data_IF_455994191048
#
_entry.id   IF_455994191048
#
_cell.length_a   1.000
_cell.length_b   1.000
_cell.length_c   1.000
_cell.angle_alpha   90.00
_cell.angle_beta   90.00
_cell.angle_gamma   90.00
#
_symmetry.space_group_name_H-M   'P 1'
#
loop_
_entity.id
_entity.type
_entity.pdbx_description
1 polymer ?
#
# COMPACT_ATOMS: atom_id res chain seq x y z
N UNK A 1 -26.80 15.87 -3.26
CA UNK A 1 -26.37 16.49 -1.67
C UNK A 1 -26.54 16.05 -0.67
N UNK A 2 -25.80 15.71 0.04
CA UNK A 2 -25.67 15.26 1.52
C UNK A 2 -26.52 16.25 2.04
N UNK A 3 -27.33 16.13 3.17
CA UNK A 3 -28.48 17.08 4.09
C UNK A 3 -27.52 17.52 5.04
N UNK A 4 -26.98 18.64 4.83
CA UNK A 4 -26.12 19.53 5.63
C UNK A 4 -26.82 19.97 6.89
N UNK A 5 -26.36 20.39 8.09
CA UNK A 5 -26.66 20.98 9.54
C UNK A 5 -26.42 22.55 9.68
N UNK A 6 -27.02 23.37 9.12
CA UNK A 6 -26.57 24.89 9.10
C UNK A 6 -27.41 25.69 10.51
N UNK A 7 -26.50 26.15 11.44
CA UNK A 7 -26.75 26.99 12.22
C UNK A 7 -26.67 28.74 11.85
N UNK A 8 -28.16 29.23 11.91
CA UNK A 8 -27.79 30.65 11.80
C UNK A 8 -27.94 31.10 12.93
N UNK A 9 -27.04 32.49 13.29
CA UNK A 9 -26.71 33.49 14.29
C UNK A 9 -27.06 34.70 14.03
N UNK A 10 -28.19 34.99 14.18
CA UNK A 10 -28.65 36.95 13.71
C UNK A 10 -30.00 37.05 14.79
N UNK A 11 -29.58 38.50 15.28
CA UNK A 11 -31.03 39.09 16.34
C UNK A 11 -31.93 39.52 15.11
N UNK A 12 -31.75 39.78 14.09
CA UNK A 12 -32.97 40.47 13.42
C UNK A 12 -33.69 38.99 12.90
N UNK A 13 -34.75 38.85 13.38
CA UNK A 13 -36.03 37.66 13.37
C UNK A 13 -35.95 37.53 11.34
N UNK A 14 -36.51 39.19 11.38
CA UNK A 14 -36.89 38.83 10.13
C UNK A 14 -36.12 38.33 8.80
N UNK A 15 -34.40 38.89 8.56
CA UNK A 15 -33.40 38.25 8.03
C UNK A 15 -33.10 36.88 8.87
N UNK A 16 -33.28 36.89 9.70
CA UNK A 16 -33.01 35.06 10.60
C UNK A 16 -34.17 34.52 9.88
N UNK A 17 -35.20 34.68 9.75
CA UNK A 17 -36.02 33.17 9.18
C UNK A 17 -36.30 34.09 7.50
N UNK A 18 -35.76 34.87 6.95
CA UNK A 18 -35.62 34.40 5.30
C UNK A 18 -34.87 33.87 4.77
N UNK A 19 -33.18 33.95 5.47
CA UNK A 19 -31.96 32.98 5.18
C UNK A 19 -32.79 31.70 5.50
N UNK A 20 -33.20 31.39 6.85
CA UNK A 20 -33.77 29.93 7.43
C UNK A 20 -34.73 29.16 5.98
N UNK A 21 -34.94 29.86 5.45
CA UNK A 21 -36.23 29.57 4.64
C UNK A 21 -35.49 29.52 3.24
N UNK A 22 -34.69 30.18 2.85
CA UNK A 22 -33.45 30.05 1.44
C UNK A 22 -32.98 28.89 1.77
N UNK A 23 -31.79 28.61 2.70
CA UNK A 23 -30.88 27.50 3.18
C UNK A 23 -32.36 26.21 3.19
N UNK A 24 -33.16 25.98 3.89
CA UNK A 24 -34.15 24.89 3.83
C UNK A 24 -34.63 24.60 2.13
N UNK A 25 -34.99 25.52 1.40
CA UNK A 25 -35.14 25.41 0.52
C UNK A 25 -33.96 24.35 -0.72
N UNK A 26 -32.74 25.31 -0.31
CA UNK A 26 -31.85 24.28 -0.88
C UNK A 26 -31.51 23.08 -0.32
N UNK A 27 -32.11 22.18 0.75
CA UNK A 27 -32.44 21.04 0.95
C UNK A 27 -31.32 21.02 2.58
N UNK A 28 -31.00 21.98 2.72
CA UNK A 28 -30.21 22.19 4.89
C UNK A 28 -31.48 21.47 5.87
N UNK A 29 -30.43 21.23 6.61
CA UNK A 29 -30.98 20.79 7.88
C UNK A 29 -30.73 22.72 8.88
N UNK A 30 -31.89 23.48 8.94
CA UNK A 30 -31.21 24.84 9.60
C UNK A 30 -31.92 24.73 10.90
N UNK A 31 -31.13 25.16 11.43
CA UNK A 31 -31.81 25.88 13.11
C UNK A 31 -31.19 27.27 13.32
N UNK A 32 -32.12 28.31 14.07
CA UNK A 32 -31.51 29.27 14.37
C UNK A 32 -31.36 29.81 15.90
N UNK A 33 -30.74 31.05 15.88
CA UNK A 33 -30.76 31.62 17.17
C UNK A 33 -30.35 32.76 16.97
N UNK A 34 -31.30 33.95 17.90
CA UNK A 34 -31.02 35.00 17.98
C UNK A 34 -30.16 35.87 18.90
N UNK A 35 -29.36 34.80 19.72
CA UNK A 35 -28.56 35.39 20.77
C UNK A 35 -27.20 34.18 20.89
N UNK A 36 -26.06 35.00 20.87
CA UNK A 36 -25.15 33.95 20.99
C UNK A 36 -25.26 32.87 21.77
N UNK A 37 -25.01 33.07 23.44
CA UNK A 37 -25.68 31.91 24.27
C UNK A 37 -26.51 30.83 23.52
N UNK A 38 -27.55 31.34 22.78
CA UNK A 38 -28.36 30.15 22.37
C UNK A 38 -27.90 29.63 21.25
N UNK A 39 -26.53 30.26 20.71
CA UNK A 39 -25.66 29.37 19.78
C UNK A 39 -25.42 28.61 20.16
N UNK A 40 -24.43 28.78 20.90
CA UNK A 40 -23.24 28.25 21.89
C UNK A 40 -24.44 26.88 22.49
N UNK A 41 -25.18 26.62 22.98
CA UNK A 41 -25.98 26.08 23.58
C UNK A 41 -26.46 25.02 22.48
N UNK A 42 -27.00 25.39 21.18
CA UNK A 42 -27.28 24.40 20.25
C UNK A 42 -25.57 23.57 19.95
N UNK A 43 -24.80 24.50 19.45
CA UNK A 43 -23.45 24.08 18.90
C UNK A 43 -22.96 22.25 19.94
N UNK A 44 -22.86 22.64 21.12
CA UNK A 44 -22.94 21.54 22.02
C UNK A 44 -23.91 20.55 22.32
N UNK A 45 -24.65 20.27 21.86
CA UNK A 45 -26.07 19.70 21.93
C UNK A 45 -26.40 18.89 20.36
N UNK A 46 -25.69 19.52 19.58
CA UNK A 46 -25.94 19.41 18.31
C UNK A 46 -24.91 19.84 17.09
N UNK A 47 -25.24 18.22 15.72
CA UNK A 47 -23.47 18.29 15.24
C UNK A 47 -24.13 19.34 13.73
N UNK A 48 -23.27 20.53 13.94
CA UNK A 48 -23.19 21.73 13.10
C UNK A 48 -22.60 21.64 12.43
N UNK A 49 -22.41 21.81 10.40
CA UNK A 49 -21.48 21.70 9.43
C UNK A 49 -21.07 22.96 9.31
N UNK A 50 -22.01 24.31 9.39
CA UNK A 50 -21.62 25.39 8.82
C UNK A 50 -22.49 26.64 9.75
N UNK A 51 -21.62 27.57 9.99
CA UNK A 51 -22.47 28.61 11.18
C UNK A 51 -22.40 29.90 10.27
N UNK A 52 -23.29 30.50 10.18
CA UNK A 52 -23.42 31.75 9.47
C UNK A 52 -23.38 32.62 10.75
N UNK A 53 -22.98 33.76 11.04
CA UNK A 53 -22.69 34.23 12.45
C UNK A 53 -22.78 35.70 12.52
N UNK A 54 -23.62 36.53 12.49
CA UNK A 54 -23.72 37.98 12.56
C UNK A 54 -22.39 38.76 13.47
N UNK A 55 -21.43 39.65 13.46
CA UNK A 55 -21.05 40.52 14.14
C UNK A 55 -21.70 40.78 15.59
N UNK A 56 -22.40 41.26 15.32
CA UNK A 56 -23.21 42.21 16.23
C UNK A 56 -24.58 41.44 16.69
N UNK A 57 -24.00 40.70 18.00
CA UNK A 57 -25.65 40.39 18.47
C UNK A 57 -25.70 41.40 20.10
N UNK A 58 -27.28 40.71 20.06
CA UNK A 58 -27.14 41.89 21.61
C UNK A 58 -26.87 41.59 22.62
N UNK A 59 -26.16 39.90 23.34
CA UNK A 59 -25.35 39.68 24.00
C UNK A 59 -23.97 39.34 24.41
N UNK A 60 -23.52 38.71 22.73
CA UNK A 60 -21.79 38.90 22.77
C UNK A 60 -21.95 39.05 21.33
N UNK A 61 -20.32 39.41 21.19
CA UNK A 61 -19.80 40.17 20.10
C UNK A 61 -19.61 38.72 18.90
N UNK A 62 -19.95 38.44 17.81
CA UNK A 62 -19.77 37.67 17.24
C UNK A 62 -18.45 36.66 16.89
N UNK A 63 -17.65 38.01 17.07
CA UNK A 63 -15.43 37.36 16.28
C UNK A 63 -15.43 36.54 17.84
N UNK A 64 -15.88 36.61 18.95
CA UNK A 64 -15.79 36.12 20.47
C UNK A 64 -15.98 34.54 20.23
N UNK A 65 -17.29 34.36 19.64
CA UNK A 65 -18.43 33.34 19.33
C UNK A 65 -17.80 32.50 18.60
N UNK A 66 -17.01 33.50 17.21
CA UNK A 66 -16.06 32.15 16.24
C UNK A 66 -14.57 31.79 17.09
N UNK A 67 -14.06 32.72 18.00
CA UNK A 67 -13.11 31.77 18.72
C UNK A 67 -13.77 30.72 19.15
N UNK A 68 -14.64 30.57 20.01
CA UNK A 68 -15.08 29.93 20.85
C UNK A 68 -15.41 28.54 19.97
N UNK A 69 -16.48 28.57 18.81
CA UNK A 69 -16.69 27.82 17.80
C UNK A 69 -15.66 26.80 17.70
N UNK A 70 -14.13 27.27 17.58
CA UNK A 70 -12.87 26.98 16.92
C UNK A 70 -12.09 26.20 17.50
N UNK A 71 -12.61 26.89 18.65
CA UNK A 71 -11.73 26.23 20.17
C UNK A 71 -12.77 24.83 20.33
N UNK A 72 -13.42 24.72 20.34
CA UNK A 72 -14.64 23.77 20.60
C UNK A 72 -14.18 22.82 19.16
N UNK A 73 -14.69 23.18 18.04
CA UNK A 73 -14.42 21.96 16.51
C UNK A 73 -13.82 23.13 15.74
N UNK A 74 -12.92 22.76 15.00
CA UNK A 74 -11.82 23.55 14.33
C UNK A 74 -12.39 23.40 13.18
N UNK A 75 -13.23 22.42 12.76
CA UNK A 75 -13.59 22.14 11.07
C UNK A 75 -14.95 22.47 11.06
N UNK A 76 -15.75 22.94 12.33
CA UNK A 76 -16.38 23.60 11.63
C UNK A 76 -16.45 25.24 11.26
N UNK A 77 -17.22 24.85 9.69
CA UNK A 77 -17.13 25.92 8.83
C UNK A 77 -17.92 27.38 9.62
N UNK A 78 -17.26 28.56 9.55
CA UNK A 78 -18.63 29.83 9.94
C UNK A 78 -18.16 30.72 8.63
N UNK A 79 -19.07 31.42 8.45
CA UNK A 79 -18.93 32.27 7.46
C UNK A 79 -19.73 33.87 8.26
N UNK A 80 -19.25 35.03 8.05
CA UNK A 80 -19.22 36.10 9.11
C UNK A 80 -19.76 36.96 8.20
N UNK A 81 -21.17 37.21 9.16
CA UNK A 81 -22.07 38.64 8.61
C UNK A 81 -21.88 39.64 9.01
N UNK A 82 -21.61 41.09 8.25
CA UNK A 82 -21.34 42.08 8.89
C UNK A 82 -21.98 43.23 8.55
N UNK A 83 -22.56 44.29 8.80
CA UNK A 83 -22.98 45.56 8.17
C UNK A 83 -21.45 46.78 8.73
N UNK A 84 -20.50 46.15 8.95
CA UNK A 84 -19.42 46.67 9.20
C UNK A 84 -19.10 47.15 6.90
N UNK A 85 -18.95 48.44 7.05
CA UNK A 85 -18.07 48.86 5.88
C UNK A 85 -16.40 49.04 5.95
N UNK A 86 -16.05 48.85 6.52
CA UNK A 86 -14.59 48.37 7.23
C UNK A 86 -13.65 47.31 6.91
N UNK A 87 -13.05 46.88 6.21
CA UNK A 87 -12.24 45.77 6.21
C UNK A 87 -11.55 45.15 7.03
N UNK A 88 -10.86 45.97 8.32
CA UNK A 88 -10.14 45.49 8.99
C UNK A 88 -11.07 44.44 10.43
N UNK A 89 -12.57 44.23 10.92
CA UNK A 89 -12.90 43.39 11.07
C UNK A 89 -12.80 42.32 10.64
N UNK A 90 -13.17 42.40 8.83
CA UNK A 90 -13.35 40.99 8.49
C UNK A 90 -12.49 40.48 8.48
N UNK A 91 -11.06 41.48 7.70
CA UNK A 91 -9.99 40.45 7.52
C UNK A 91 -8.97 39.88 9.22
N UNK A 92 -10.01 40.05 10.16
CA UNK A 92 -8.91 39.53 11.82
C UNK A 92 -10.43 38.45 11.71
N UNK A 93 -11.45 38.54 11.35
CA UNK A 93 -12.32 37.33 12.07
C UNK A 93 -11.64 36.14 10.90
N UNK A 94 -11.04 36.25 9.74
CA UNK A 94 -10.42 35.30 8.28
C UNK A 94 -9.19 35.02 8.88
N UNK A 95 -8.49 35.48 10.13
CA UNK A 95 -7.01 35.00 10.78
C UNK A 95 -7.36 34.17 11.59
N UNK A 96 -8.47 34.61 12.29
CA UNK A 96 -9.50 33.85 13.68
C UNK A 96 -10.07 32.36 13.06
N UNK A 97 -10.20 32.60 11.66
CA UNK A 97 -10.73 30.79 11.39
C UNK A 97 -11.73 31.32 10.84
N UNK A 98 -12.37 31.97 10.27
CA UNK A 98 -13.48 32.30 9.42
C UNK A 98 -13.10 31.97 7.91
N UNK A 99 -14.18 31.18 7.59
CA UNK A 99 -13.94 30.50 6.32
C UNK A 99 -14.28 31.56 5.20
N UNK A 100 -15.33 32.61 5.18
CA UNK A 100 -15.29 33.94 4.41
C UNK A 100 -16.59 34.76 5.36
N UNK A 101 -16.61 35.84 4.42
CA UNK A 101 -17.86 36.50 5.07
C UNK A 101 -18.64 37.49 3.65
N UNK A 102 -19.50 37.67 4.40
CA UNK A 102 -20.81 38.34 3.70
C UNK A 102 -20.96 39.93 4.29
N UNK A 103 -21.14 40.76 3.43
CA UNK A 103 -21.35 42.10 4.05
C UNK A 103 -23.13 42.84 3.33
N UNK A 104 -23.67 43.12 4.74
CA UNK A 104 -24.99 43.86 4.48
C UNK A 104 -24.93 44.80 3.80
N UNK A 105 -25.87 44.84 2.86
CA UNK A 105 -26.93 44.36 2.51
C UNK A 105 -26.33 43.56 1.57
N UNK A 106 -26.33 41.94 1.68
CA UNK A 106 -25.88 41.18 0.18
C UNK A 106 -27.15 40.83 -0.32
N UNK A 107 -27.14 39.88 -1.84
CA UNK A 107 -28.18 39.60 -2.27
C UNK A 107 -28.33 38.14 -1.91
N UNK A 108 -29.13 37.24 -2.28
CA UNK A 108 -29.81 36.12 -1.81
C UNK A 108 -28.93 34.75 -2.56
N UNK A 109 -28.65 35.41 -3.85
CA UNK A 109 -27.88 34.64 -4.34
C UNK A 109 -26.37 34.62 -4.43
N UNK A 110 -25.81 35.24 -3.56
CA UNK A 110 -24.47 35.50 -3.35
C UNK A 110 -24.61 34.90 -1.81
N UNK A 111 -25.12 34.84 -1.35
CA UNK A 111 -25.61 33.63 -0.32
C UNK A 111 -25.24 32.56 -0.22
N UNK A 112 -25.96 32.15 -1.21
CA UNK A 112 -26.66 30.62 -1.73
C UNK A 112 -24.99 30.20 -2.30
N UNK A 113 -24.31 31.28 -2.80
CA UNK A 113 -22.69 30.86 -3.31
C UNK A 113 -22.13 30.55 -2.94
N UNK A 114 -21.87 31.52 -1.49
CA UNK A 114 -20.54 31.30 -0.58
C UNK A 114 -21.33 29.61 0.45
N UNK A 115 -22.09 29.81 0.65
CA UNK A 115 -22.86 28.98 0.91
C UNK A 115 -22.61 27.22 0.90
N UNK A 116 -22.42 27.12 -0.89
CA UNK A 116 -22.39 26.19 -1.25
C UNK A 116 -21.07 25.79 -1.44
N UNK A 117 -20.48 26.51 -2.09
CA UNK A 117 -18.51 26.67 -1.53
C UNK A 117 -18.47 26.13 -0.28
N UNK A 118 -18.92 26.45 1.12
CA UNK A 118 -18.63 26.26 1.91
C UNK A 118 -19.35 24.67 2.37
N UNK A 119 -19.93 24.38 2.18
CA UNK A 119 -20.50 22.93 2.16
C UNK A 119 -19.70 22.05 1.22
N UNK A 120 -19.20 22.60 0.18
CA UNK A 120 -18.73 21.29 -0.78
C UNK A 120 -16.81 21.15 -0.24
N UNK A 121 -16.42 22.46 0.36
CA UNK A 121 -14.95 22.21 1.21
C UNK A 121 -15.17 21.38 2.29
N UNK A 122 -16.51 21.27 3.06
CA UNK A 122 -16.58 20.50 4.23
C UNK A 122 -16.60 19.14 3.71
N UNK A 123 -17.49 18.82 2.72
CA UNK A 123 -17.99 17.24 2.21
C UNK A 123 -16.56 17.26 1.79
N UNK A 124 -15.14 17.75 1.18
CA UNK A 124 -14.07 17.08 0.53
C UNK A 124 -13.03 16.84 1.63
N UNK A 125 -13.33 18.05 2.91
CA UNK A 125 -12.58 17.72 4.26
C UNK A 125 -12.94 15.84 4.94
N UNK A 126 -14.27 16.21 4.83
CA UNK A 126 -15.44 14.90 5.19
C UNK A 126 -14.83 13.45 4.59
N UNK A 127 -14.28 13.52 3.19
CA UNK A 127 -14.46 12.51 1.90
C UNK A 127 -12.81 12.18 2.44
N UNK A 128 -12.03 13.30 2.77
CA UNK A 128 -10.76 13.08 3.46
C UNK A 128 -10.32 12.30 4.35
N UNK A 129 -10.63 12.74 5.53
CA UNK A 129 -10.91 12.24 6.79
C UNK A 129 -11.45 10.71 6.70
N UNK A 130 -12.78 10.52 6.14
CA UNK A 130 -12.85 9.25 5.64
C UNK A 130 -12.25 8.28 4.98
N UNK A 131 -11.61 8.55 3.96
CA UNK A 131 -10.25 7.75 3.34
C UNK A 131 -9.38 7.47 4.48
N UNK A 132 -9.01 8.57 5.02
CA UNK A 132 -7.95 8.31 6.15
C UNK A 132 -8.00 7.41 6.96
N UNK A 133 -9.55 7.47 7.45
CA UNK A 133 -9.75 6.72 8.40
C UNK A 133 -10.53 4.84 8.03
N UNK A 134 -11.03 5.31 6.87
CA UNK A 134 -11.03 3.76 5.75
C UNK A 134 -9.40 2.84 5.20
N UNK A 135 -8.32 3.85 5.30
CA UNK A 135 -7.36 3.41 5.39
C UNK A 135 -6.81 2.62 6.47
N UNK A 136 -7.07 3.91 8.13
CA UNK A 136 -6.60 3.33 9.39
C UNK A 136 -7.45 1.42 9.94
N UNK A 137 -9.05 1.88 9.22
CA UNK A 137 -9.63 0.19 9.90
C UNK A 137 -9.52 -0.79 8.85
N UNK A 138 -8.98 -0.32 8.00
CA UNK A 138 -8.46 -1.24 6.75
C UNK A 138 -7.48 -2.53 7.36
N UNK A 139 -7.03 -1.65 8.20
CA UNK A 139 -5.01 -2.17 8.66
C UNK A 139 -5.11 -3.42 9.83
N UNK A 140 -5.92 -4.21 9.87
CA UNK A 140 -5.87 -5.12 10.81
C UNK A 140 -4.08 -6.13 9.98
N UNK A 141 -4.61 -5.57 8.71
CA UNK A 141 -3.48 -6.47 7.45
C UNK A 141 -1.75 -6.00 7.66
N UNK A 142 -1.66 -4.42 8.17
CA UNK A 142 -0.47 -3.99 8.24
C UNK A 142 0.30 -3.68 8.97
N UNK A 143 -0.27 -4.81 10.35
CA UNK A 143 0.32 -4.49 11.59
C UNK A 143 1.72 -5.82 11.26
N UNK A 144 3.17 -5.42 11.51
CA UNK A 144 4.27 -6.42 11.19
C UNK A 144 4.25 -7.04 12.64
N UNK A 145 3.56 -8.48 12.19
CA UNK A 145 2.79 -9.02 13.26
C UNK A 145 4.84 -10.37 13.03
N UNK A 146 4.66 -10.32 14.47
CA UNK A 146 6.30 -11.36 15.15
C UNK A 146 6.69 -10.77 16.64
N UNK A 147 6.48 -11.85 17.28
CA UNK A 147 7.27 -11.72 18.80
C UNK A 147 8.34 -12.57 19.02
N UNK A 148 9.05 -12.91 17.79
CA UNK A 148 10.39 -13.54 17.97
C UNK A 148 11.48 -12.38 17.94
N UNK A 149 12.66 -12.84 18.82
CA UNK A 149 13.41 -11.84 19.04
C UNK A 149 13.97 -11.19 18.36
N UNK A 150 14.45 -11.79 16.83
CA UNK A 150 14.60 -10.89 16.06
C UNK A 150 14.03 -10.11 15.32
N UNK A 151 12.60 -10.19 15.27
CA UNK A 151 11.34 -9.47 14.96
C UNK A 151 11.04 -8.07 16.07
N UNK A 152 11.57 -8.46 17.40
CA UNK A 152 11.49 -7.90 18.42
C UNK A 152 12.56 -6.29 18.36
N UNK A 153 13.50 -6.70 17.84
CA UNK A 153 14.72 -6.01 17.87
C UNK A 153 14.35 -4.77 16.81
N UNK A 154 13.86 -5.74 15.18
CA UNK A 154 13.19 -4.89 14.16
C UNK A 154 12.36 -4.13 14.68
N UNK A 155 11.31 -4.44 15.48
CA UNK A 155 10.41 -3.24 16.11
C UNK A 155 11.29 -1.97 16.60
N UNK A 156 11.82 -2.34 17.86
CA UNK A 156 12.92 -1.47 18.36
C UNK A 156 13.21 -0.60 17.01
N UNK A 157 14.50 -0.82 16.63
CA UNK A 157 14.83 -0.12 15.18
C UNK A 157 14.05 0.88 14.58
N UNK A 158 13.14 -0.06 14.08
CA UNK A 158 11.98 0.92 13.47
C UNK A 158 11.33 2.08 14.00
N UNK A 159 11.40 1.94 15.54
CA UNK A 159 10.57 2.79 16.01
C UNK A 159 11.76 4.05 15.99
N UNK A 160 13.04 4.04 16.63
CA UNK A 160 14.05 4.62 16.32
C UNK A 160 14.22 5.31 15.00
N UNK A 161 13.98 4.84 14.09
CA UNK A 161 14.12 5.15 12.58
C UNK A 161 12.69 6.03 12.46
N UNK A 162 11.87 5.36 12.39
CA UNK A 162 10.22 6.34 11.99
C UNK A 162 10.13 7.73 13.14
N UNK A 163 11.44 8.02 14.08
CA UNK A 163 11.31 9.36 14.92
C UNK A 163 12.26 9.79 14.11
N UNK A 164 13.22 9.48 13.28
CA UNK A 164 14.11 10.84 12.37
C UNK A 164 13.18 11.09 11.17
N UNK A 165 13.65 12.27 11.28
CA UNK A 165 12.51 13.20 9.73
C UNK A 165 13.20 12.91 8.79
N UNK A 166 14.50 13.01 8.62
CA UNK A 166 14.61 12.46 6.85
C UNK A 166 16.09 11.31 6.57
N UNK A 167 16.38 10.34 7.20
CA UNK A 167 17.27 9.69 6.84
C UNK A 167 16.64 8.60 5.76
N UNK A 168 17.16 8.47 4.88
CA UNK A 168 17.09 7.42 4.03
C UNK A 168 17.52 6.18 4.74
N UNK A 169 15.99 5.12 4.03
CA UNK A 169 15.91 3.49 4.92
C UNK A 169 16.46 2.93 3.84
N UNK A 170 17.34 2.13 4.07
CA UNK A 170 17.15 0.47 3.24
C UNK A 170 16.31 -0.71 4.05
N UNK A 171 15.81 -1.05 3.36
CA UNK A 171 15.34 -2.23 3.78
C UNK A 171 15.69 -3.47 3.10
N UNK A 172 16.77 -4.44 3.59
CA UNK A 172 17.09 -5.42 3.09
C UNK A 172 16.16 -6.82 3.50
N UNK A 173 15.75 -8.38 2.80
CA UNK A 173 15.16 -9.18 2.97
C UNK A 173 14.43 -9.97 1.85
N UNK A 174 14.52 -11.60 1.80
CA UNK A 174 13.59 -12.23 0.74
C UNK A 174 12.55 -11.79 0.59
N UNK A 175 11.88 -11.98 -0.63
CA UNK A 175 10.65 -11.47 -1.31
C UNK A 175 9.93 -12.22 -0.32
N UNK A 176 8.73 -11.64 0.02
CA UNK A 176 7.47 -12.07 0.84
C UNK A 176 7.74 -11.95 2.68
N UNK A 177 9.39 -11.48 3.01
CA UNK A 177 9.28 -11.69 4.19
C UNK A 177 8.80 -10.29 5.09
N UNK A 178 8.08 -9.37 4.55
CA UNK A 178 7.07 -8.02 4.68
C UNK A 178 7.80 -6.65 4.67
N UNK A 179 9.13 -6.77 3.77
CA UNK A 179 9.40 -5.48 3.41
C UNK A 179 8.26 -3.83 3.50
N UNK A 180 7.20 -4.23 2.92
CA UNK A 180 6.51 -3.49 2.61
C UNK A 180 5.86 -2.99 3.69
N UNK A 181 5.23 -3.96 4.51
CA UNK A 181 4.71 -3.84 5.83
C UNK A 181 5.97 -2.70 7.06
N UNK A 182 6.76 -3.18 6.56
CA UNK A 182 8.25 -2.49 7.72
C UNK A 182 8.16 -0.86 6.86
N UNK A 183 8.06 -0.58 5.83
CA UNK A 183 8.33 0.57 5.31
C UNK A 183 6.68 1.47 5.47
N UNK A 184 5.36 0.89 5.76
CA UNK A 184 3.99 1.28 6.15
C UNK A 184 4.21 1.58 7.90
N UNK A 185 4.96 0.72 8.63
CA UNK A 185 5.65 1.16 10.25
C UNK A 185 6.32 2.26 10.19
N UNK A 186 6.81 2.62 9.49
CA UNK A 186 8.40 3.81 9.85
C UNK A 186 7.63 4.81 9.23
N UNK A 187 6.51 4.54 8.13
CA UNK A 187 5.39 5.69 7.56
C UNK A 187 4.74 6.56 8.91
N UNK A 188 3.92 5.47 9.07
CA UNK A 188 2.59 5.80 9.91
C UNK A 188 3.36 6.02 11.56
N UNK A 189 4.71 5.55 12.22
CA UNK A 189 5.38 5.73 13.45
C UNK A 189 6.13 7.22 13.23
N UNK A 190 6.15 7.90 12.07
CA UNK A 190 7.23 9.66 11.87
C UNK A 190 5.77 10.06 11.89
N UNK A 191 6.80 11.37 12.04
CA UNK A 191 6.41 13.00 12.18
C UNK A 191 5.46 13.12 10.21
N UNK A 192 5.00 12.04 9.65
CA UNK A 192 4.68 12.33 8.40
C UNK A 192 3.91 11.64 8.29
N UNK A 193 3.14 10.84 9.25
CA UNK A 193 2.26 9.81 8.88
C UNK A 193 0.54 10.49 8.79
N UNK A 194 0.60 11.74 8.69
CA UNK A 194 -0.58 12.29 8.12
C UNK A 194 -0.45 12.71 7.02
N UNK A 195 0.81 12.42 6.22
CA UNK A 195 0.94 13.02 4.78
C UNK A 195 0.98 11.85 3.66
N UNK A 196 1.16 12.15 2.67
CA UNK A 196 1.31 10.79 1.51
C UNK A 196 2.27 9.65 1.72
N UNK A 197 1.74 8.71 1.77
CA UNK A 197 2.97 7.62 1.42
C UNK A 197 2.82 6.94 -0.10
N UNK A 198 3.61 7.57 -0.73
CA UNK A 198 3.53 6.63 -2.17
C UNK A 198 4.24 5.89 -2.41
N UNK A 199 3.90 4.02 -2.99
CA UNK A 199 4.38 3.19 -3.11
C UNK A 199 4.69 2.51 -4.53
N UNK A 200 5.91 2.40 -4.94
CA UNK A 200 6.24 2.02 -6.12
C UNK A 200 6.84 0.68 -6.43
N UNK A 201 6.83 -0.11 -7.20
CA UNK A 201 7.59 -0.96 -7.20
C UNK A 201 8.52 -0.99 -8.51
N UNK A 202 9.62 -1.19 -8.37
CA UNK A 202 10.73 -0.21 -9.33
C UNK A 202 10.78 -1.25 -10.66
N UNK A 203 10.50 -2.91 -10.19
CA UNK A 203 10.34 -4.04 -11.27
C UNK A 203 8.89 -4.52 -11.96
N UNK A 204 7.63 -3.60 -11.81
CA UNK A 204 6.10 -3.64 -12.21
C UNK A 204 6.38 -2.95 -13.06
N UNK A 205 6.59 -1.22 -13.31
CA UNK A 205 6.71 -0.21 -14.22
C UNK A 205 7.58 -0.91 -15.38
N UNK A 206 7.07 -0.37 -16.44
CA UNK A 206 8.20 -0.90 -17.82
C UNK A 206 8.98 0.22 -17.42
N UNK A 207 10.03 -0.57 -18.06
CA UNK A 207 11.50 0.33 -17.89
C UNK A 207 11.11 1.87 -18.96
N UNK A 208 10.86 2.19 -20.04
CA UNK A 208 10.24 2.75 -20.78
C UNK A 208 9.73 3.96 -20.04
N UNK A 209 8.84 3.73 -18.68
CA UNK A 209 7.70 4.55 -18.35
C UNK A 209 8.06 5.17 -16.69
N UNK A 210 9.26 3.94 -16.44
CA UNK A 210 9.58 4.52 -15.23
C UNK A 210 10.31 5.41 -14.44
N UNK A 211 10.98 6.11 -15.92
CA UNK A 211 11.79 7.64 -15.57
C UNK A 211 9.94 9.22 -15.97
N UNK A 212 9.38 8.82 -16.05
CA UNK A 212 8.24 9.68 -16.43
C UNK A 212 7.39 9.27 -15.50
N UNK A 213 6.70 8.37 -14.55
CA UNK A 213 6.01 7.93 -13.50
C UNK A 213 7.11 8.93 -12.42
N UNK A 214 8.33 8.42 -12.18
CA UNK A 214 8.99 9.17 -11.33
C UNK A 214 9.18 10.64 -11.11
N UNK A 215 9.59 11.01 -12.14
CA UNK A 215 10.06 12.60 -12.31
C UNK A 215 9.42 13.43 -12.91
N UNK A 216 8.35 12.74 -13.75
CA UNK A 216 6.94 13.63 -14.51
C UNK A 216 7.29 14.14 -15.51
N UNK A 217 6.79 14.89 -16.68
CA UNK A 217 7.26 15.17 -18.11
C UNK A 217 6.63 16.61 -18.69
N UNK A 218 7.53 17.58 -18.96
CA UNK A 218 6.44 18.49 -19.90
C UNK A 218 6.08 18.27 -21.07
N UNK A 219 5.26 19.15 -21.57
CA UNK A 219 4.37 19.30 -22.81
C UNK A 219 5.92 18.95 -24.07
N UNK A 220 5.86 18.33 -24.74
CA UNK A 220 6.72 17.46 -25.78
C UNK A 220 8.16 16.95 -25.26
N UNK A 221 8.17 17.09 -24.49
CA UNK A 221 8.98 15.70 -23.96
C UNK A 221 9.75 14.75 -24.84
N UNK A 222 8.55 14.18 -25.47
CA UNK A 222 8.38 13.21 -26.49
C UNK A 222 7.07 13.17 -27.51
N UNK A 223 6.94 12.44 -28.42
CA UNK A 223 5.95 12.11 -29.24
C UNK A 223 4.68 12.54 -28.97
N UNK A 224 4.49 11.42 -27.95
CA UNK A 224 2.87 11.14 -26.66
C UNK A 224 3.15 12.29 -25.58
N UNK A 225 3.61 13.20 -25.70
CA UNK A 225 3.86 13.85 -24.62
C UNK A 225 2.74 15.17 -24.41
N UNK A 226 1.47 15.16 -25.02
CA UNK A 226 0.64 15.89 -25.09
C UNK A 226 0.17 17.12 -24.10
N UNK A 227 0.28 16.95 -23.11
CA UNK A 227 0.18 17.77 -21.96
C UNK A 227 1.24 17.46 -20.59
N UNK A 228 1.37 18.28 -20.00
CA UNK A 228 2.75 18.41 -18.93
C UNK A 228 1.84 16.85 -17.67
N UNK A 229 2.72 16.82 -17.16
CA UNK A 229 2.52 15.57 -16.26
C UNK A 229 3.39 15.77 -14.76
N UNK A 230 2.70 15.75 -13.60
CA UNK A 230 3.77 15.38 -12.53
C UNK A 230 4.20 14.46 -12.07
N UNK A 231 5.28 14.35 -11.82
CA UNK A 231 6.30 12.92 -11.31
C UNK A 231 5.94 12.51 -9.77
N UNK A 232 5.96 11.55 -9.42
CA UNK A 232 6.07 10.69 -8.19
C UNK A 232 6.13 11.81 -7.10
N UNK A 233 7.88 12.18 -7.35
CA UNK A 233 8.52 13.08 -6.26
C UNK A 233 7.43 14.11 -6.06
N UNK A 234 7.03 14.60 -7.23
CA UNK A 234 6.23 15.94 -6.58
C UNK A 234 4.95 16.20 -5.90
N UNK A 235 3.82 14.53 -6.42
CA UNK A 235 2.87 14.27 -5.93
C UNK A 235 3.31 13.73 -4.29
N UNK A 236 4.14 13.55 -4.04
CA UNK A 236 4.71 12.74 -2.78
C UNK A 236 5.54 13.88 -1.93
N UNK A 237 5.70 15.02 -2.42
CA UNK A 237 5.82 16.27 -1.73
C UNK A 237 5.37 16.00 -0.32
N UNK A 238 6.67 16.92 0.72
CA UNK A 238 6.55 16.43 2.06
C UNK A 238 5.73 15.20 2.67
N UNK A 239 5.88 14.52 2.23
CA UNK A 239 5.06 12.56 2.32
C UNK A 239 6.35 11.36 2.44
N UNK A 240 6.18 10.87 2.70
CA UNK A 240 7.25 9.85 1.85
C UNK A 240 7.27 8.77 0.92
N UNK A 241 7.86 8.54 0.14
CA UNK A 241 8.24 7.73 -0.76
C UNK A 241 8.79 6.23 -0.83
N UNK A 242 8.36 4.89 -0.66
CA UNK A 242 8.52 3.28 -1.07
C UNK A 242 9.12 3.24 -2.47
N UNK A 243 10.40 2.89 -2.47
CA UNK A 243 10.78 2.12 -3.65
C UNK A 243 11.49 0.83 -2.89
N UNK A 244 9.74 -0.14 -3.93
CA UNK A 244 10.35 -2.11 -3.73
C UNK A 244 11.23 -2.00 -5.26
N UNK A 245 11.79 -3.21 -4.49
CA UNK A 245 12.75 -3.42 -5.60
C UNK A 245 13.99 -2.58 -6.15
N UNK A 246 14.39 -1.69 -5.14
CA UNK A 246 15.69 -0.47 -6.01
C UNK A 246 16.47 -1.05 -6.99
N UNK A 247 16.80 -2.46 -6.41
CA UNK A 247 17.78 -3.34 -7.39
C UNK A 247 17.44 -3.02 -8.76
N UNK A 248 16.35 -3.02 -9.35
CA UNK A 248 15.91 -2.99 -10.25
C UNK A 248 15.61 -2.01 -11.57
N UNK A 249 15.87 -0.45 -10.84
CA UNK A 249 16.15 0.34 -11.28
C UNK A 249 17.28 0.69 -12.01
N UNK A 250 16.49 0.79 -13.40
CA UNK A 250 17.84 1.24 -14.56
C UNK A 250 19.05 1.92 -14.11
N UNK A 251 19.86 1.80 -14.56
CA UNK A 251 21.07 2.36 -14.65
C UNK A 251 21.15 3.85 -15.09
N UNK A 252 20.24 4.20 -16.33
CA UNK A 252 19.93 5.66 -16.28
C UNK A 252 19.48 6.63 -15.95
N UNK A 253 18.54 5.75 -14.88
CA UNK A 253 17.41 6.72 -14.03
C UNK A 253 18.39 6.75 -12.41
N UNK A 254 19.29 5.89 -11.87
CA UNK A 254 19.93 6.21 -11.03
C UNK A 254 20.83 7.56 -10.70
N UNK A 255 21.15 8.35 -11.81
CA UNK A 255 22.19 9.34 -11.24
C UNK A 255 21.28 10.23 -10.96
N UNK A 256 19.68 10.29 -11.86
CA UNK A 256 18.80 11.10 -11.16
C UNK A 256 17.90 11.22 -10.10
N UNK A 257 17.98 9.80 -9.55
CA UNK A 257 17.70 9.35 -8.10
C UNK A 257 18.69 9.95 -7.22
N UNK A 258 20.20 9.49 -7.50
CA UNK A 258 21.21 10.07 -6.44
C UNK A 258 20.80 12.14 -6.54
N UNK A 259 20.83 12.51 -6.92
CA UNK A 259 20.41 13.88 -7.11
C UNK A 259 19.52 14.15 -6.59
N UNK A 260 18.14 13.46 -6.18
CA UNK A 260 17.42 13.74 -5.79
C UNK A 260 17.63 13.04 -3.95
N UNK A 261 18.33 12.69 -3.72
CA UNK A 261 18.52 12.28 -2.86
C UNK A 261 19.60 12.97 -1.87
N UNK A 262 20.47 13.54 -2.76
CA UNK A 262 21.27 14.96 -2.31
C UNK A 262 20.62 16.07 -2.49
N UNK A 263 20.04 16.01 -3.12
CA UNK A 263 19.40 17.60 -3.39
C UNK A 263 17.90 18.24 -3.10
N UNK A 264 17.60 17.18 -2.48
CA UNK A 264 16.27 17.29 -2.72
C UNK A 264 15.29 18.19 -4.03
N UNK A 265 16.01 18.12 -4.79
CA UNK A 265 15.75 18.65 -6.39
C UNK A 265 15.97 17.49 -7.55
N UNK A 266 15.01 18.02 -8.45
CA UNK A 266 14.83 17.48 -9.91
C UNK A 266 14.44 18.17 -10.95
N UNK A 267 14.34 17.88 -12.36
CA UNK A 267 13.88 18.27 -13.27
C UNK A 267 13.20 17.34 -14.06
N UNK A 268 11.68 17.86 -14.20
CA UNK A 268 11.05 16.52 -14.83
C UNK A 268 11.57 16.36 -16.70
N UNK A 269 11.36 15.35 -17.27
CA UNK A 269 11.89 15.21 -18.50
C UNK A 269 11.41 16.26 -19.76
N UNK A 270 12.44 17.06 -20.48
CA UNK A 270 12.46 18.19 -21.45
C UNK A 270 12.08 19.26 -20.44
N UNK A 271 12.28 19.34 -18.90
CA UNK A 271 12.17 20.73 -18.59
C UNK A 271 13.50 21.29 -17.75
N UNK A 272 13.59 22.14 -17.72
CA UNK A 272 15.01 23.49 -17.89
C UNK A 272 14.86 23.92 -16.13
N UNK A 273 13.75 23.54 -15.61
CA UNK A 273 13.54 24.51 -14.41
C UNK A 273 13.75 23.26 -12.90
N UNK A 274 14.46 23.86 -12.08
CA UNK A 274 14.43 22.65 -10.71
C UNK A 274 13.48 22.75 -10.26
N UNK A 275 13.03 21.59 -9.38
CA UNK A 275 11.94 21.40 -8.71
C UNK A 275 12.36 21.17 -7.17
N UNK A 276 11.98 21.53 -6.17
CA UNK A 276 12.38 21.28 -4.86
C UNK A 276 11.14 20.60 -4.14
N UNK A 277 11.77 19.15 -3.53
CA UNK A 277 10.58 18.79 -2.57
C UNK A 277 11.76 18.41 -1.51
N UNK A 278 10.37 18.27 -0.44
CA UNK A 278 10.98 17.23 0.96
C UNK A 278 10.06 16.35 0.84
N UNK A 279 10.91 15.36 0.44
CA UNK A 279 10.23 13.96 0.86
C UNK A 279 11.33 12.96 1.67
N UNK A 280 10.83 11.70 2.24
CA UNK A 280 11.64 10.85 3.10
C UNK A 280 11.50 9.73 2.03
N UNK A 281 12.89 9.29 1.78
CA UNK A 281 12.92 8.14 0.93
C UNK A 281 12.90 6.46 1.43
N UNK A 282 12.55 5.79 1.35
CA UNK A 282 12.63 4.17 1.86
C UNK A 282 12.31 3.95 0.61
N UNK A 283 13.74 2.59 0.79
CA UNK A 283 13.76 1.90 -0.97
C UNK A 283 14.35 0.15 0.04
N UNK A 284 13.66 -0.64 -0.59
CA UNK A 284 13.11 -2.03 -0.35
C UNK A 284 14.21 -2.59 -1.62
N UNK A 285 15.00 -4.21 -1.20
CA UNK A 285 15.11 -4.62 -2.19
C UNK A 285 15.61 -6.40 -1.57
N UNK A 286 15.58 -7.28 -2.61
CA UNK A 286 15.36 -9.06 -1.92
C UNK A 286 16.69 -9.35 -2.24
N UNK A 287 17.56 -8.13 -3.20
CA UNK A 287 19.18 -8.76 -3.69
C UNK A 287 19.93 -8.00 -2.54
N UNK A 288 21.70 -8.50 -2.71
CA UNK A 288 22.35 -8.05 -2.26
C UNK A 288 23.04 -6.93 -3.51
N UNK A 289 22.66 -5.37 -2.95
CA UNK A 289 23.28 -4.64 -3.82
C UNK A 289 24.86 -4.52 -3.60
N UNK A 290 25.72 -5.13 -2.92
CA UNK A 290 26.78 -5.40 -3.13
C UNK A 290 27.14 -5.60 -4.25
N UNK A 291 26.81 -7.31 -4.44
CA UNK A 291 26.94 -8.04 -5.63
C UNK A 291 26.41 -7.41 -6.51
N UNK A 292 25.62 -6.05 -6.72
CA UNK A 292 24.76 -5.58 -7.91
C UNK A 292 25.97 -4.56 -8.43
N UNK A 293 26.10 -3.95 -7.30
CA UNK A 293 27.50 -2.32 -7.66
C UNK A 293 28.53 -3.60 -8.25
N UNK A 294 29.41 -4.92 -7.77
CA UNK A 294 29.97 -5.49 -8.68
C UNK A 294 29.92 -5.93 -9.85
N UNK A 295 28.94 -6.30 -10.23
CA UNK A 295 27.73 -6.32 -11.51
C UNK A 295 27.89 -5.11 -12.50
N UNK A 296 28.28 -3.86 -12.00
CA UNK A 296 27.81 -2.60 -12.55
C UNK A 296 26.69 -2.22 -12.27
N UNK A 297 25.16 -3.23 -12.20
CA UNK A 297 24.23 -3.23 -12.42
C UNK A 297 23.54 -2.36 -11.77
N UNK A 298 24.45 -1.56 -10.25
CA UNK A 298 23.98 -0.54 -9.51
C UNK A 298 24.98 0.40 -8.83
N UNK A 299 24.74 1.51 -8.74
CA UNK A 299 26.08 2.40 -8.98
C UNK A 299 26.82 2.77 -7.43
N UNK A 300 27.55 2.72 -6.98
CA UNK A 300 28.52 2.36 -6.29
C UNK A 300 27.91 3.67 -5.59
N UNK A 301 28.15 4.93 -5.51
CA UNK A 301 27.94 6.24 -5.32
C UNK A 301 26.28 6.22 -4.60
N UNK A 302 25.09 5.43 -4.92
CA UNK A 302 23.64 5.72 -5.01
C UNK A 302 23.36 4.50 -3.69
N UNK A 303 24.54 3.52 -3.96
CA UNK A 303 24.43 2.51 -2.84
C UNK A 303 25.05 3.22 -1.77
N UNK A 304 25.68 3.58 -1.39
CA UNK A 304 26.23 4.23 0.10
C UNK A 304 25.43 5.15 0.10
N UNK A 305 24.83 6.30 -0.69
CA UNK A 305 24.11 7.32 -0.51
C UNK A 305 22.33 6.72 0.47
N UNK A 306 22.42 5.27 0.10
CA UNK A 306 21.24 4.51 0.27
C UNK A 306 21.53 3.64 1.88
N UNK A 307 22.80 3.45 1.92
CA UNK A 307 23.46 2.55 3.26
C UNK A 307 23.01 3.20 4.48
N UNK A 308 22.88 4.35 4.29
CA UNK A 308 22.68 5.05 6.01
C UNK A 308 22.41 4.38 6.78
N UNK A 309 21.19 4.42 6.73
CA UNK A 309 20.37 3.00 7.80
C UNK A 309 20.14 2.08 7.40
N UNK A 310 20.44 0.77 7.39
CA UNK A 310 19.78 -0.81 6.99
C UNK A 310 19.02 -1.24 7.97
N UNK A 311 17.75 -1.44 7.79
CA UNK A 311 16.86 -2.59 8.56
C UNK A 311 16.91 -3.80 7.35
N UNK A 312 17.40 -5.01 8.08
CA UNK A 312 17.40 -6.41 7.62
C UNK A 312 16.06 -7.20 8.00
N UNK A 313 15.58 -7.90 7.36
CA UNK A 313 14.32 -8.48 7.58
C UNK A 313 14.76 -10.22 7.49
N UNK A 314 14.26 -10.48 9.14
CA UNK A 314 14.81 -12.01 9.43
C UNK A 314 13.82 -12.56 8.01
N UNK A 315 14.15 -13.79 7.28
CA UNK A 315 13.35 -14.75 6.81
C UNK A 315 12.93 -15.77 7.44
N UNK A 316 11.59 -16.34 7.08
CA UNK A 316 10.75 -16.86 8.27
C UNK A 316 11.31 -18.23 8.44
N UNK A 317 12.12 -18.78 7.85
CA UNK A 317 12.69 -20.38 9.07
C UNK A 317 13.60 -19.55 9.98
N UNK A 318 14.26 -18.20 9.93
CA UNK A 318 15.02 -17.81 11.13
C UNK A 318 14.25 -16.99 12.53
N UNK A 319 13.30 -16.91 12.40
CA UNK A 319 11.71 -16.83 13.32
C UNK A 319 10.88 -17.97 13.32
N UNK A 320 11.03 -19.27 13.37
CA UNK A 320 10.54 -20.17 13.39
C UNK A 320 8.94 -19.80 14.89
N UNK A 321 9.07 -19.07 15.46
CA UNK A 321 8.03 -19.22 16.88
C UNK A 321 7.39 -18.29 16.17
N UNK A 322 7.33 -17.71 15.11
CA UNK A 322 6.50 -16.52 14.69
C UNK A 322 5.16 -17.34 13.95
N UNK A 323 5.92 -19.07 13.12
CA UNK A 323 5.20 -19.29 12.03
C UNK A 323 3.73 -19.99 12.56
N UNK A 324 3.78 -20.03 13.71
CA UNK A 324 2.22 -20.43 14.46
C UNK A 324 1.19 -19.60 14.21
N UNK A 325 1.53 -18.62 15.14
CA UNK A 325 1.09 -17.22 15.80
C UNK A 325 0.73 -16.65 14.06
N UNK A 326 1.46 -16.44 13.22
CA UNK A 326 1.06 -15.97 11.60
C UNK A 326 0.29 -16.94 11.08
N UNK A 327 0.10 -18.24 11.20
CA UNK A 327 -1.03 -19.27 10.68
C UNK A 327 -2.19 -19.04 11.22
N UNK A 328 -2.40 -18.90 12.52
CA UNK A 328 -3.10 -18.68 13.02
C UNK A 328 -4.05 -17.12 12.70
N UNK A 329 -3.19 -15.78 12.68
CA UNK A 329 -4.00 -14.72 12.46
C UNK A 329 -4.80 -14.98 10.73
N UNK A 330 -4.10 -15.24 9.94
CA UNK A 330 -4.34 -16.02 8.50
C UNK A 330 -5.58 -16.73 8.48
N UNK A 331 -5.71 -17.61 9.90
CA UNK A 331 -7.14 -18.51 9.86
C UNK A 331 -8.05 -17.85 9.96
N UNK A 332 -8.15 -16.63 11.08
CA UNK A 332 -8.89 -15.87 11.55
C UNK A 332 -9.73 -15.27 10.87
N UNK A 333 -8.74 -14.62 9.98
CA UNK A 333 -9.29 -13.58 8.88
C UNK A 333 -9.68 -14.50 7.88
N UNK A 334 -9.17 -15.23 7.34
CA UNK A 334 -9.83 -16.37 6.64
C UNK A 334 -11.33 -16.64 6.63
N UNK A 335 -11.62 -16.92 7.65
CA UNK A 335 -13.14 -17.42 8.87
C UNK A 335 -13.72 -16.05 8.54
N UNK A 336 -13.61 -14.79 8.78
CA UNK A 336 -14.14 -13.60 8.66
C UNK A 336 -14.12 -14.01 7.15
N UNK A 337 -13.80 -13.97 6.02
CA UNK A 337 -13.92 -13.61 4.68
C UNK A 337 -14.37 -14.70 3.87
N UNK A 338 -14.25 -16.04 4.13
CA UNK A 338 -14.83 -16.92 3.48
C UNK A 338 -15.98 -17.65 4.13
N UNK A 339 -16.72 -17.27 5.76
CA UNK A 339 -17.59 -17.72 6.42
C UNK A 339 -17.30 -19.06 7.06
N UNK A 340 -16.18 -18.91 7.47
CA UNK A 340 -16.15 -20.31 8.51
C UNK A 340 -15.46 -19.82 9.84
N UNK A 341 -15.70 -21.22 10.54
CA UNK A 341 -15.06 -21.40 11.56
C UNK A 341 -13.88 -22.53 11.97
N UNK A 342 -12.84 -22.33 11.70
CA UNK A 342 -12.00 -23.19 11.72
C UNK A 342 -11.37 -22.47 13.21
N UNK A 343 -11.23 -23.06 14.44
CA UNK A 343 -10.27 -22.83 15.63
C UNK A 343 -9.22 -22.80 15.84
N UNK A 344 -8.26 -23.86 14.76
CA UNK A 344 -6.98 -24.19 15.35
C UNK A 344 -6.26 -24.71 14.29
N UNK A 345 -5.47 -25.21 14.70
CA UNK A 345 -4.29 -25.91 13.53
C UNK A 345 -3.62 -27.37 14.43
N UNK A 346 -4.51 -28.51 13.63
CA UNK A 346 -3.83 -30.02 14.30
C UNK A 346 -2.46 -30.24 14.68
N UNK A 347 -2.09 -30.94 15.98
CA UNK A 347 -0.56 -30.63 15.99
C UNK A 347 0.33 -31.32 14.76
N UNK A 348 -0.28 -32.55 13.94
CA UNK A 348 0.24 -32.97 12.76
C UNK A 348 0.74 -31.65 11.82
N UNK A 349 -0.08 -30.85 11.25
CA UNK A 349 -0.01 -29.32 10.65
C UNK A 349 0.97 -28.48 11.09
N UNK A 350 0.85 -28.35 12.53
CA UNK A 350 1.70 -27.78 12.95
C UNK A 350 3.04 -27.97 12.72
N UNK A 351 3.46 -29.76 13.36
CA UNK A 351 4.67 -29.83 13.02
C UNK A 351 5.13 -29.41 11.51
N UNK A 352 4.26 -30.01 10.98
CA UNK A 352 5.05 -29.72 8.79
C UNK A 352 4.78 -28.49 8.82
N UNK A 353 4.34 -27.35 9.20
CA UNK A 353 4.28 -26.08 9.37
C UNK A 353 5.50 -25.34 9.48
N UNK A 354 6.57 -25.74 10.72
CA UNK A 354 7.37 -25.51 11.52
C UNK A 354 8.53 -25.93 10.87
N UNK A 355 8.36 -27.36 10.33
CA UNK A 355 9.75 -28.28 9.34
C UNK A 355 9.81 -27.62 7.95
N UNK A 356 8.66 -27.36 7.53
CA UNK A 356 8.92 -26.13 5.99
C UNK A 356 10.14 -25.01 5.97
N UNK A 357 10.68 -24.85 5.03
CA UNK A 357 11.87 -23.78 4.85
C UNK A 357 11.26 -22.31 4.78
N UNK A 358 9.72 -22.28 4.05
CA UNK A 358 9.33 -20.99 3.76
C UNK A 358 10.10 -20.26 2.85
N UNK A 359 10.80 -20.98 1.44
CA UNK A 359 11.07 -20.10 0.21
C UNK A 359 10.64 -18.95 0.05
N UNK A 360 8.94 -18.83 -0.31
CA UNK A 360 8.52 -17.37 -0.11
C UNK A 360 7.54 -16.67 1.18
N UNK A 361 8.65 -16.95 2.23
CA UNK A 361 8.32 -16.52 3.46
C UNK A 361 6.89 -16.12 3.80
N UNK A 362 6.67 -15.38 4.69
CA UNK A 362 5.73 -15.31 4.86
C UNK A 362 4.12 -15.04 3.63
N UNK A 363 4.59 -13.91 2.53
CA UNK A 363 3.48 -14.14 1.40
C UNK A 363 3.18 -15.94 1.22
N UNK A 364 3.88 -17.17 0.91
CA UNK A 364 3.98 -18.10 0.88
C UNK A 364 3.02 -18.94 1.99
N UNK A 365 3.74 -18.49 3.09
CA UNK A 365 2.65 -19.06 4.45
C UNK A 365 0.88 -18.45 4.42
N UNK A 366 0.77 -17.04 4.12
CA UNK A 366 -0.47 -16.84 4.04
C UNK A 366 -1.39 -17.43 2.66
N UNK A 367 -0.70 -17.51 1.55
CA UNK A 367 -1.11 -18.27 0.51
C UNK A 367 -1.57 -19.72 0.64
N UNK A 368 -0.55 -20.52 1.75
CA UNK A 368 -0.76 -21.71 1.95
C UNK A 368 -1.79 -22.01 2.86
N UNK A 369 -2.11 -21.19 4.06
CA UNK A 369 -3.19 -21.17 5.09
C UNK A 369 -4.52 -20.52 4.11
N UNK A 370 -4.70 -19.94 3.50
CA UNK A 370 -5.93 -19.21 2.63
C UNK A 370 -6.22 -20.48 2.18
N UNK A 371 -5.55 -21.61 0.95
CA UNK A 371 -6.04 -22.66 0.35
C UNK A 371 -6.31 -23.68 1.77
N UNK A 372 -5.58 -23.91 2.56
CA UNK A 372 -5.92 -24.74 3.50
C UNK A 372 -7.24 -24.59 4.11
N UNK A 373 -7.61 -23.28 4.50
CA UNK A 373 -8.85 -22.56 5.26
C UNK A 373 -10.17 -23.09 4.22
N UNK A 374 -9.86 -22.69 2.50
CA UNK A 374 -10.79 -22.87 1.42
C UNK A 374 -11.15 -24.40 1.60
N UNK A 375 -10.29 -25.36 1.64
CA UNK A 375 -10.18 -27.16 1.58
C UNK A 375 -10.89 -27.84 2.81
N UNK A 376 -10.51 -27.14 3.92
CA UNK A 376 -10.99 -27.58 4.97
C UNK A 376 -12.93 -27.32 5.78
N UNK A 377 -13.32 -28.37 5.87
CA UNK A 377 -14.64 -28.49 6.06
C UNK A 377 -14.34 -28.92 7.65
N UNK A 378 -13.28 -29.14 8.56
CA UNK A 378 -14.07 -29.28 10.41
C UNK A 378 -12.92 -28.11 10.97
N UNK A 379 -13.29 -28.58 12.05
CA UNK A 379 -12.76 -27.38 12.78
C UNK A 379 -11.64 -26.91 13.04
N UNK A 380 -10.96 -27.57 12.85
CA UNK A 380 -9.40 -27.32 12.68
C UNK A 380 -8.58 -27.85 11.56
N UNK A 381 -6.99 -27.30 11.13
CA UNK A 381 -6.75 -27.20 10.02
C UNK A 381 -5.81 -29.04 10.29
N UNK A 382 -5.97 -29.74 9.49
CA UNK A 382 -4.97 -30.98 9.56
C UNK A 382 -4.04 -30.66 8.36
N UNK A 383 -3.09 -32.23 8.24
CA UNK A 383 -1.75 -32.25 7.43
C UNK A 383 -1.95 -32.41 5.88
N UNK A 384 -3.73 -32.57 6.00
CA UNK A 384 -4.34 -33.01 4.79
C UNK A 384 -4.40 -32.05 4.12
N UNK A 385 -4.81 -30.71 5.00
CA UNK A 385 -5.07 -29.47 4.10
C UNK A 385 -3.92 -28.77 3.01
N UNK A 386 -2.99 -29.17 3.81
CA UNK A 386 -1.79 -28.14 3.32
C UNK A 386 -1.06 -28.92 1.71
N UNK A 387 -0.74 -28.03 1.39
CA UNK A 387 0.10 -28.56 -0.01
C UNK A 387 1.11 -29.67 0.08
N UNK A 388 1.32 -30.45 -0.72
CA UNK A 388 1.98 -32.08 -0.77
C UNK A 388 3.65 -31.63 -0.34
N UNK A 389 4.24 -30.53 -0.53
CA UNK A 389 5.58 -30.20 -0.78
C UNK A 389 5.69 -30.00 0.83
N UNK A 390 4.46 -29.50 1.74
CA UNK A 390 5.18 -29.52 2.85
C UNK A 390 4.24 -30.42 3.53
N UNK A 391 2.78 -31.75 3.38
CA UNK A 391 3.07 -32.46 4.16
C UNK A 391 4.04 -33.66 3.98
N UNK A 392 5.08 -33.79 2.71
CA UNK A 392 5.97 -34.65 2.68
C UNK A 392 7.35 -34.16 3.40
N UNK A 393 7.43 -33.21 4.01
CA UNK A 393 8.74 -32.37 4.85
C UNK A 393 9.78 -32.48 3.51
N UNK A 394 11.22 -32.15 3.86
CA UNK A 394 12.28 -32.21 2.92
C UNK A 394 12.39 -33.40 3.00
N UNK A 395 11.62 -34.41 2.75
CA UNK A 395 12.40 -35.98 2.10
C UNK A 395 10.84 -35.84 0.41
N UNK A 396 11.63 -36.00 -0.34
CA UNK A 396 11.30 -35.98 -1.58
C UNK A 396 10.60 -34.79 -2.26
N UNK A 397 10.94 -33.90 -2.19
CA UNK A 397 11.08 -33.25 -3.46
C UNK A 397 12.70 -33.47 -4.13
N UNK A 398 12.18 -34.57 -4.40
CA UNK A 398 13.32 -34.96 -6.04
C UNK A 398 12.44 -34.06 -6.57
N UNK A 399 13.56 -33.32 -6.94
CA UNK A 399 13.23 -32.74 -8.51
C UNK A 399 12.45 -33.41 -9.29
N UNK A 400 12.00 -32.82 -10.34
CA UNK A 400 11.75 -33.77 -11.75
C UNK A 400 12.74 -34.62 -12.06
N UNK A 401 13.14 -35.63 -11.63
CA UNK A 401 14.03 -36.44 -11.86
C UNK A 401 13.88 -37.94 -12.49
N UNK A 402 12.72 -37.89 -12.30
CA UNK A 402 11.84 -39.15 -13.09
C UNK A 402 12.13 -38.97 -14.84
N UNK A 403 12.97 -37.54 -15.17
CA UNK A 403 13.53 -38.18 -16.46
C UNK A 403 15.06 -38.06 -16.53
N UNK A 404 15.62 -37.43 -15.33
CA UNK A 404 17.13 -37.76 -15.09
C UNK A 404 17.89 -39.08 -14.20
N UNK A 405 16.77 -40.01 -13.54
CA UNK A 405 17.50 -41.49 -13.19
C UNK A 405 17.03 -42.43 -14.90
N UNK A 406 17.13 -42.10 -16.09
CA UNK A 406 17.06 -42.96 -16.72
C UNK A 406 18.67 -42.32 -17.60
N UNK A 407 19.19 -41.15 -17.15
CA UNK A 407 20.76 -41.11 -18.06
C UNK A 407 21.98 -40.88 -16.66
N UNK A 408 22.28 -42.14 -16.51
CA UNK A 408 23.72 -42.02 -15.79
C UNK A 408 24.82 -40.73 -16.61
N UNK A 409 25.40 -40.15 -15.84
CA UNK A 409 26.23 -39.14 -16.96
C UNK A 409 27.77 -39.66 -17.18
N UNK A 410 27.72 -40.92 -17.33
CA UNK A 410 28.29 -41.43 -17.94
C UNK A 410 27.95 -42.60 -18.99
N UNK A 411 27.03 -42.84 -19.71
CA UNK A 411 26.14 -44.01 -20.73
C UNK A 411 26.33 -43.41 -21.87
N UNK A 412 27.40 -44.40 -22.68
CA UNK A 412 27.16 -44.03 -23.96
C UNK A 412 26.19 -44.45 -24.82
N UNK A 413 25.82 -43.30 -25.85
CA UNK A 413 24.86 -43.48 -26.84
C UNK A 413 24.29 -44.85 -26.72
N UNK A 414 25.07 -46.01 -27.30
CA UNK A 414 24.48 -47.20 -27.75
C UNK A 414 23.68 -47.95 -26.00
N UNK A 415 24.37 -47.69 -25.23
CA UNK A 415 23.75 -47.81 -23.58
C UNK A 415 22.71 -47.07 -23.29
N UNK A 416 22.25 -45.85 -23.75
CA UNK A 416 21.25 -45.36 -23.99
C UNK A 416 20.19 -45.44 -24.71
N UNK A 417 20.71 -46.03 -26.20
CA UNK A 417 19.52 -46.57 -26.79
C UNK A 417 19.56 -48.04 -26.79
N UNK A 418 19.95 -48.96 -25.77
CA UNK A 418 20.15 -50.39 -25.32
C UNK A 418 18.90 -50.36 -24.11
N UNK A 419 18.99 -49.47 -23.98
CA UNK A 419 18.36 -49.29 -22.05
C UNK A 419 16.90 -48.60 -22.73
N UNK A 420 17.05 -47.97 -23.65
CA UNK A 420 15.38 -47.44 -24.27
C UNK A 420 14.36 -48.43 -25.07
N UNK A 421 15.43 -49.00 -25.48
CA UNK A 421 14.64 -50.42 -26.60
C UNK A 421 13.74 -51.21 -25.46
N UNK A 422 14.72 -51.52 -24.47
CA UNK A 422 14.53 -52.54 -23.41
C UNK A 422 13.65 -52.01 -22.88
N UNK A 423 13.20 -51.11 -22.52
CA UNK A 423 11.84 -50.44 -21.55
C UNK A 423 10.89 -50.34 -22.83
N UNK A 424 10.68 -50.34 -23.73
CA UNK A 424 9.87 -50.22 -24.37
C UNK A 424 9.46 -51.39 -24.93
N UNK A 425 10.11 -52.32 -25.18
CA UNK A 425 9.49 -54.00 -25.05
C UNK A 425 8.85 -54.23 -23.78
N UNK A 426 9.43 -54.15 -22.73
CA UNK A 426 8.89 -54.39 -21.60
C UNK A 426 7.68 -53.71 -21.68
N UNK A 427 7.35 -52.32 -21.67
CA UNK A 427 5.62 -51.64 -21.96
C UNK A 427 5.14 -52.15 -22.76
N UNK A 428 5.37 -52.80 -23.67
CA UNK A 428 4.93 -53.66 -24.68
C UNK A 428 5.03 -55.52 -25.21
N UNK A 429 4.69 -55.62 -23.54
CA UNK A 429 4.99 -57.32 -22.83
C UNK A 429 5.71 -57.99 -24.06
N UNK A 430 6.87 -57.47 -24.64
CA UNK A 430 7.71 -58.35 -26.20
C UNK A 430 7.57 -58.33 -27.26
N UNK A 431 6.45 -57.36 -27.78
CA UNK A 431 5.67 -57.08 -29.03
C UNK A 431 6.54 -56.37 -29.89
N UNK A 432 7.35 -56.97 -30.83
CA UNK A 432 8.21 -56.34 -31.43
C UNK A 432 7.91 -55.48 -32.92
N UNK A 433 6.15 -55.50 -32.75
CA UNK A 433 5.67 -54.88 -34.15
C UNK A 433 5.42 -53.83 -33.28
N UNK A 434 4.57 -53.48 -32.17
CA UNK A 434 4.35 -52.30 -30.98
C UNK A 434 5.25 -51.70 -30.67
N UNK A 435 6.08 -51.99 -30.62
CA UNK A 435 7.93 -51.66 -30.20
C UNK A 435 8.68 -50.79 -31.08
N UNK A 436 8.45 -51.59 -32.72
CA UNK A 436 8.95 -50.47 -33.57
C UNK A 436 8.18 -49.55 -34.15
N UNK A 437 6.77 -49.56 -34.11
CA UNK A 437 6.09 -48.32 -33.80
C UNK A 437 6.19 -47.11 -33.21
N UNK A 438 5.86 -47.69 -31.93
CA UNK A 438 6.25 -46.53 -30.44
C UNK A 438 7.91 -45.61 -30.45
N UNK A 439 8.70 -47.29 -31.07
CA UNK A 439 10.22 -46.12 -31.25
C UNK A 439 10.44 -45.48 -32.68
N UNK A 440 9.59 -45.11 -33.59
CA UNK A 440 8.99 -44.70 -34.61
C UNK A 440 10.58 -45.39 -35.98
N UNK A 441 10.60 -46.67 -35.86
CA UNK A 441 11.60 -47.28 -36.55
C UNK A 441 10.91 -48.76 -37.40
N UNK A 442 11.64 -49.15 -38.29
CA UNK A 442 11.33 -50.20 -38.77
C UNK A 442 11.65 -51.73 -38.20
N UNK A 443 10.51 -52.58 -38.48
CA UNK A 443 10.85 -53.36 -37.74
C UNK A 443 12.22 -54.36 -37.62
N UNK A 444 12.86 -54.76 -38.98
CA UNK A 444 14.40 -55.19 -39.46
C UNK A 444 15.10 -54.33 -38.53
N UNK A 445 14.87 -53.04 -38.54
CA UNK A 445 16.21 -52.21 -37.85
C UNK A 445 16.06 -52.49 -36.13
N UNK A 446 14.77 -52.48 -35.67
CA UNK A 446 14.50 -52.87 -34.76
C UNK A 446 15.17 -54.19 -34.08
N UNK A 447 15.24 -55.15 -35.10
CA UNK A 447 15.34 -56.93 -34.67
C UNK A 447 16.99 -56.64 -34.82
N UNK A 448 17.46 -55.94 -35.77
CA UNK A 448 19.33 -55.81 -35.63
C UNK A 448 19.77 -55.05 -34.85
N UNK A 449 19.20 -54.29 -34.12
CA UNK A 449 19.66 -53.52 -33.19
C UNK A 449 19.27 -54.56 -32.03
N UNK A 450 18.23 -55.28 -31.39
CA UNK A 450 18.17 -55.76 -30.29
C UNK A 450 19.50 -57.08 -30.33
N UNK A 451 19.87 -57.78 -31.84
CA UNK A 451 20.83 -58.88 -32.05
C UNK A 451 22.29 -57.81 -31.45
N UNK A 452 22.43 -56.72 -32.16
CA UNK A 452 23.66 -55.83 -31.85
C UNK A 452 23.46 -55.80 -30.22
N UNK A 453 22.41 -55.90 -29.45
CA UNK A 453 22.74 -55.15 -28.23
C UNK A 453 22.68 -56.80 -27.45
N UNK A 454 22.79 -57.62 -28.01
CA UNK A 454 22.16 -59.13 -26.99
C UNK A 454 20.49 -59.50 -26.21
N UNK A 455 19.73 -58.51 -26.54
CA UNK A 455 18.10 -58.60 -26.54
C UNK A 455 17.47 -59.85 -27.16
N UNK A 456 16.75 -60.49 -25.75
CA UNK A 456 16.05 -61.60 -26.67
C UNK A 456 14.57 -61.15 -26.75
#
# INVERSE_FOLDING_TARGET
>A
MSQANVLIVEDNEDLCQTLADVLRKEGNKVRTALTGEHALSILNKDIIDLVLLDIKLPDLNGIKILQDIKDMDPDVLVIMITALTDAKPAVEAMKMGAYDYLMKPFELDELKLVVAKALETQNLKREVSRLKTQQHEQFPDNELYGESKPMQELKKMIKIVASTPKTSVLIQGESGTGKELVANAIHNWSARADKPLIKINCSAIPENLLESELFGYEKGAFTDAKSMKKGIFEMANNGTIFLDEISSMQMSIQPKFLRVLETQSFRRIGGTSDIQIDVRIIAATNRNLEDCVEQQTFREDLYYRLKVMVLNLPPLRERTEDIIPLAMLFIERNNKEFGKEIKGIAPGAQRRLLEYRWPGNVRELKNVIERAVILCGAPELEAEHLPLEIQNGVSKLSTSNEFTALAGDDDSLEEMERRHIINVLKKYNGNKSKTARMLNISRSTLREKMRNYGIS
#
